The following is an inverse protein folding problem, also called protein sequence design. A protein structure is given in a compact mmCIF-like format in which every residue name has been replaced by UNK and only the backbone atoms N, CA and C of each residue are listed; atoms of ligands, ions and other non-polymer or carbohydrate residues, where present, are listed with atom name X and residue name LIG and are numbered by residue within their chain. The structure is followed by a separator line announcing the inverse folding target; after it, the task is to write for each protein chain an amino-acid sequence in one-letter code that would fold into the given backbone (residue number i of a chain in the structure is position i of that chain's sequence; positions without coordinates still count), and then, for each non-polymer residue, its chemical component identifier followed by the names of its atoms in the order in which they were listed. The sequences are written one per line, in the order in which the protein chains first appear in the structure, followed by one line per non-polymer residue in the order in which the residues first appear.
data_IF_278184383257
#
_entry.id   IF_278184383257
#
_cell.length_a   1.000
_cell.length_b   1.000
_cell.length_c   1.000
_cell.angle_alpha   90.00
_cell.angle_beta   90.00
_cell.angle_gamma   90.00
#
_symmetry.space_group_name_H-M   'P 1'
#
loop_
_entity.id
_entity.type
_entity.pdbx_description
1 polymer ?
#
# COMPACT_ATOMS: atom_id res chain seq x y z
N UNK A 1 8.74 12.17 -12.97
CA UNK A 1 9.02 11.37 -11.12
C UNK A 1 8.10 10.19 -11.56
N UNK A 2 8.03 9.29 -11.23
CA UNK A 2 7.26 7.94 -11.15
C UNK A 2 6.47 8.38 -9.72
N UNK A 3 4.87 7.69 -10.02
CA UNK A 3 4.57 7.48 -9.07
C UNK A 3 3.86 6.19 -8.10
N UNK A 4 4.28 5.65 -7.09
CA UNK A 4 4.36 4.00 -6.86
C UNK A 4 3.52 4.25 -5.70
N UNK A 5 1.98 3.36 -6.01
CA UNK A 5 1.12 2.81 -5.25
C UNK A 5 1.70 1.87 -3.94
N UNK A 6 2.02 2.06 -2.93
CA UNK A 6 2.16 1.49 -2.11
C UNK A 6 1.30 0.66 -1.36
N UNK A 7 1.13 -0.64 -1.76
CA UNK A 7 0.23 -1.91 -0.91
C UNK A 7 0.85 -2.08 0.37
N UNK A 8 0.13 -1.86 1.40
CA UNK A 8 0.24 -2.41 2.77
C UNK A 8 -0.54 -3.48 3.68
N UNK A 9 -0.20 -3.90 4.44
CA UNK A 9 -1.30 -4.76 5.50
C UNK A 9 -2.19 -3.97 6.14
N UNK A 10 -3.60 -4.53 6.08
CA UNK A 10 -4.29 -3.70 7.36
C UNK A 10 -5.06 -4.90 8.08
N UNK A 11 -6.36 -5.56 7.62
CA UNK A 11 -6.74 -6.42 8.09
C UNK A 11 -6.21 -8.08 8.31
N UNK A 12 -4.47 -7.97 7.62
CA UNK A 12 -4.16 -9.09 7.80
C UNK A 12 -2.65 -9.03 8.95
N UNK A 13 -2.65 -8.11 9.35
CA UNK A 13 -2.05 -7.62 10.61
C UNK A 13 -2.29 -8.52 11.95
N UNK A 14 -1.56 -8.80 12.66
CA UNK A 14 -1.82 -10.12 13.82
C UNK A 14 -1.54 -9.17 14.83
N UNK A 15 -2.39 -8.09 15.21
CA UNK A 15 -2.61 -7.35 16.07
C UNK A 15 -3.93 -7.10 17.16
N UNK A 16 -4.24 -6.03 17.84
CA UNK A 16 -5.52 -6.01 18.69
C UNK A 16 -6.27 -4.91 17.95
N UNK A 17 -7.21 -4.73 17.72
CA UNK A 17 -8.06 -4.19 17.04
C UNK A 17 -8.11 -2.91 17.07
N UNK A 18 -8.00 -2.38 18.24
CA UNK A 18 -7.13 -0.99 19.40
C UNK A 18 -6.06 -0.61 18.70
N UNK A 19 -4.62 -1.40 17.70
CA UNK A 19 -3.67 -0.85 17.47
C UNK A 19 -3.61 -1.14 16.11
N UNK A 20 -4.55 -1.63 15.24
CA UNK A 20 -4.44 -2.11 13.81
C UNK A 20 -4.25 -1.26 13.07
N UNK A 21 -5.00 0.18 13.03
CA UNK A 21 -4.68 1.36 12.64
C UNK A 21 -3.31 2.20 12.55
N UNK A 22 -2.81 1.97 13.97
CA UNK A 22 -1.69 2.85 14.35
C UNK A 22 -0.63 2.05 13.45
N UNK A 23 -0.38 0.64 13.76
CA UNK A 23 0.34 -0.08 13.23
C UNK A 23 0.52 -0.26 11.43
N UNK A 24 -0.44 0.07 10.72
CA UNK A 24 -0.67 0.06 9.45
C UNK A 24 -0.19 1.23 8.75
N UNK A 25 -0.37 2.27 9.48
CA UNK A 25 0.29 3.88 9.27
C UNK A 25 1.83 3.53 9.56
N UNK A 26 1.90 3.01 10.46
CA UNK A 26 3.39 2.84 10.82
C UNK A 26 4.17 2.45 9.63
N UNK A 27 3.83 0.72 9.56
CA UNK A 27 4.32 0.22 7.99
C UNK A 27 4.42 0.69 6.74
N UNK A 28 3.02 1.06 6.38
CA UNK A 28 3.39 1.93 5.10
C UNK A 28 4.11 2.91 5.22
N UNK A 29 4.41 4.09 6.58
CA UNK A 29 5.65 5.73 6.24
C UNK A 29 6.92 4.43 6.32
N UNK A 30 7.09 3.29 6.77
CA UNK A 30 8.14 2.76 6.42
C UNK A 30 8.81 1.94 4.79
N UNK A 31 7.41 2.06 4.48
CA UNK A 31 7.67 1.61 3.21
C UNK A 31 7.99 2.24 2.35
N UNK A 32 6.95 3.29 2.45
CA UNK A 32 7.35 4.94 1.57
C UNK A 32 8.31 5.25 2.03
N UNK A 33 9.03 5.02 3.10
CA UNK A 33 10.51 5.77 2.88
C UNK A 33 11.91 4.55 2.31
N UNK A 34 11.14 3.38 2.67
CA UNK A 34 12.12 2.61 1.86
C UNK A 34 12.25 2.98 0.26
N UNK A 35 10.85 2.99 0.07
CA UNK A 35 10.78 3.40 -1.38
C UNK A 35 11.54 5.16 -1.78
N UNK A 36 11.35 5.95 -1.33
CA UNK A 36 12.37 7.09 -1.15
C UNK A 36 13.66 7.14 -0.84
N UNK A 37 14.13 6.02 -0.58
CA UNK A 37 15.61 6.01 0.01
C UNK A 37 16.12 5.12 -1.66
N UNK A 38 15.86 4.23 -2.02
CA UNK A 38 16.34 3.56 -2.94
C UNK A 38 16.07 3.08 -4.36
N UNK A 39 14.91 4.57 -4.52
CA UNK A 39 14.71 4.99 -6.10
C UNK A 39 14.81 6.20 -6.00
N UNK A 40 15.57 6.62 -6.81
CA UNK A 40 15.71 8.39 -7.18
C UNK A 40 14.68 8.34 -8.19
N UNK A 41 13.76 9.48 -8.03
CA UNK A 41 12.98 9.90 -9.14
C UNK A 41 11.76 9.09 -8.75
N UNK A 42 11.60 8.27 -7.83
CA UNK A 42 10.35 7.53 -7.37
C UNK A 42 9.08 8.51 -6.57
N UNK A 43 8.52 8.92 -6.18
CA UNK A 43 7.09 9.13 -5.13
C UNK A 43 6.20 8.28 -4.91
N UNK A 44 6.53 8.01 -3.44
CA UNK A 44 5.80 6.60 -3.09
C UNK A 44 4.36 7.47 -3.11
N UNK A 45 3.50 6.89 -2.92
CA UNK A 45 1.90 7.18 -2.11
C UNK A 45 0.97 5.98 -1.17
N UNK A 46 0.58 6.18 -0.22
CA UNK A 46 -0.11 5.03 0.17
C UNK A 46 -1.51 5.32 0.21
N UNK A 47 -2.33 4.42 0.08
CA UNK A 47 -3.44 4.53 0.06
C UNK A 47 -3.97 4.92 1.73
N UNK A 48 -3.72 3.95 2.69
CA UNK A 48 -3.50 3.93 3.70
C UNK A 48 -3.14 5.87 4.74
N UNK A 49 -2.13 5.98 3.95
CA UNK A 49 -1.66 7.13 4.84
C UNK A 49 -3.09 8.11 3.99
N UNK A 50 -3.02 8.50 2.92
CA UNK A 50 -3.91 9.63 2.10
C UNK A 50 -4.84 9.33 2.61
N UNK A 51 -5.61 8.81 2.90
CA UNK A 51 -7.07 8.24 3.93
C UNK A 51 -6.99 7.67 5.13
N UNK A 52 -6.24 7.96 5.74
CA UNK A 52 -5.86 7.60 7.50
C UNK A 52 -7.43 8.44 8.04
N UNK A 53 -7.47 9.45 7.53
CA UNK A 53 -8.77 10.67 7.96
C UNK A 53 -10.22 10.23 7.96
N UNK A 54 -10.69 9.57 6.86
CA UNK A 54 -11.86 8.49 6.98
C UNK A 54 -11.82 7.51 8.18
N UNK A 55 -13.25 7.53 8.52
CA UNK A 55 -13.77 6.33 9.48
C UNK A 55 -13.91 5.13 8.62
N UNK A 56 -13.08 4.37 9.42
CA UNK A 56 -12.78 3.08 8.48
C UNK A 56 -14.39 2.61 8.92
N UNK A 57 -15.58 2.86 10.06
CA UNK A 57 -16.44 1.86 10.69
C UNK A 57 -17.54 2.48 9.55
N UNK A 58 -17.28 3.64 8.85
CA UNK A 58 -18.26 4.33 8.54
C UNK A 58 -18.18 4.37 6.88
N UNK A 59 -16.81 4.21 6.25
CA UNK A 59 -16.21 5.09 4.95
C UNK A 59 -15.46 3.97 4.58
N UNK A 60 -15.56 2.84 4.73
CA UNK A 60 -14.62 1.86 4.30
C UNK A 60 -14.87 1.50 2.86
N UNK A 61 -15.70 1.71 2.21
CA UNK A 61 -16.72 1.41 0.80
C UNK A 61 -15.75 2.55 0.41
N UNK A 62 -15.81 3.51 0.80
CA UNK A 62 -16.02 4.85 0.38
C UNK A 62 -13.56 4.59 -0.15
N UNK A 63 -13.52 4.14 0.91
CA UNK A 63 -11.93 4.34 1.20
C UNK A 63 -11.20 3.10 0.15
N UNK A 64 -11.91 2.13 0.17
CA UNK A 64 -11.33 1.35 -0.60
C UNK A 64 -11.68 1.84 -1.94
N UNK A 65 -12.94 1.99 -2.46
CA UNK A 65 -13.03 2.65 -4.12
C UNK A 65 -12.06 3.66 -4.38
N UNK A 66 -11.00 4.75 -3.05
CA UNK A 66 -10.76 5.88 -3.29
C UNK A 66 -9.07 5.29 -3.75
N UNK A 67 -8.72 3.96 -2.79
CA UNK A 67 -7.44 3.61 -3.25
C UNK A 67 -7.33 3.05 -4.47
N UNK A 68 -8.26 2.34 -4.75
CA UNK A 68 -8.50 2.12 -6.20
C UNK A 68 -8.10 3.19 -7.26
N UNK A 69 -8.50 4.17 -7.17
CA UNK A 69 -8.55 5.26 -7.93
C UNK A 69 -7.44 5.71 -8.51
N UNK A 70 -6.47 5.99 -7.14
CA UNK A 70 -5.54 5.95 -6.49
C UNK A 70 -4.37 4.85 -7.30
N UNK A 71 -4.42 4.08 -6.88
CA UNK A 71 -3.78 2.98 -7.65
C UNK A 71 -3.45 3.10 -9.34
N UNK A 72 -4.92 3.14 -9.78
CA UNK A 72 -5.25 3.56 -11.27
C UNK A 72 -4.29 4.60 -12.11
N UNK A 73 -3.89 5.83 -10.88
CA UNK A 73 -3.35 6.73 -11.65
C UNK A 73 -1.57 6.80 -10.88
N UNK A 74 -1.49 5.83 -10.35
CA UNK A 74 -0.07 5.27 -10.13
C UNK A 74 0.79 4.72 -11.14
N UNK A 75 2.07 5.06 -11.66
CA UNK A 75 2.88 4.37 -13.04
C UNK A 75 3.20 2.67 -12.70
N UNK A 76 3.31 2.30 -10.90
CA UNK A 76 3.76 1.04 -10.28
C UNK A 76 3.23 0.94 -9.26
N UNK A 77 2.87 -0.28 -8.79
CA UNK A 77 2.72 -0.75 -7.69
C UNK A 77 3.71 -1.57 -6.93
N UNK A 78 3.99 -0.65 -5.78
CA UNK A 78 4.78 -1.77 -4.72
C UNK A 78 4.06 -2.58 -3.78
N UNK A 79 4.91 -3.80 -3.60
CA UNK A 79 3.93 -4.56 -2.31
C UNK A 79 4.86 -4.74 -1.35
N UNK A 80 4.48 -4.05 0.07
CA UNK A 80 5.34 -4.09 1.05
C UNK A 80 6.23 -5.53 1.44
N UNK A 81 6.85 -5.80 1.80
CA UNK A 81 7.77 -6.73 2.35
C UNK A 81 7.59 -7.50 3.88
N UNK A 82 6.54 -6.61 4.44
CA UNK A 82 5.99 -7.11 6.30
C UNK A 82 5.46 -8.78 6.01
N UNK A 83 5.77 -8.81 6.93
CA UNK A 83 5.85 -10.71 7.04
C UNK A 83 4.37 -10.74 6.92
N UNK A 84 3.38 -10.05 7.17
CA UNK A 84 1.73 -10.35 7.08
C UNK A 84 1.28 -9.69 5.66
N UNK A 85 2.28 -9.46 5.12
CA UNK A 85 1.24 -8.94 3.70
C UNK A 85 1.37 -9.91 2.83
N UNK A 86 1.85 -11.07 2.79
CA UNK A 86 1.09 -12.83 2.09
C UNK A 86 -0.29 -13.05 2.48
N UNK A 87 -0.94 -12.85 3.59
CA UNK A 87 -1.74 -13.05 3.80
C UNK A 87 -2.88 -12.05 3.65
N UNK A 88 -2.54 -10.66 3.47
CA UNK A 88 -3.67 -10.01 3.13
C UNK A 88 -4.56 -9.90 1.46
N UNK A 89 -5.27 -9.89 1.86
CA UNK A 89 -6.19 -10.35 0.89
C UNK A 89 -6.54 -9.12 -0.19
N UNK A 90 -6.65 -8.38 0.62
CA UNK A 90 -6.78 -6.50 -0.19
C UNK A 90 -5.57 -6.16 -1.09
N UNK A 91 -3.97 -6.35 -0.77
CA UNK A 91 -2.83 -6.46 -1.43
C UNK A 91 -2.64 -6.94 -2.50
N UNK A 92 -3.02 -8.26 -2.37
CA UNK A 92 -3.79 -9.83 -3.35
C UNK A 92 -4.78 -9.12 -4.88
N UNK A 93 -5.60 -8.21 -4.52
CA UNK A 93 -6.92 -7.42 -4.94
C UNK A 93 -6.47 -6.58 -5.88
N UNK A 94 -5.34 -6.09 -5.03
CA UNK A 94 -4.96 -4.60 -5.61
C UNK A 94 -3.54 -4.98 -6.57
N UNK A 95 -2.99 -6.17 -6.74
CA UNK A 95 -2.12 -6.40 -7.66
C UNK A 95 -2.76 -7.13 -8.68
N UNK A 96 -3.66 -7.78 -8.56
CA UNK A 96 -4.56 -8.47 -9.80
C UNK A 96 -5.19 -7.17 -10.55
N UNK A 97 -5.69 -6.13 -9.85
CA UNK A 97 -5.83 -5.32 -10.97
C UNK A 97 -5.10 -4.44 -10.91
N UNK A 98 -3.45 -4.00 -10.82
CA UNK A 98 -2.61 -3.57 -11.49
C UNK A 98 -2.31 -4.10 -12.76
N UNK A 99 -2.06 -5.40 -12.64
CA UNK A 99 -1.63 -6.33 -13.49
C UNK A 99 -2.90 -6.61 -14.62
N UNK A 100 -4.06 -6.29 -14.27
CA UNK A 100 -4.98 -6.25 -15.24
C UNK A 100 -5.19 -4.67 -16.18
N UNK A 101 -5.02 -3.75 -15.37
CA UNK A 101 -4.58 -2.73 -15.82
C UNK A 101 -2.99 -2.17 -16.59
N UNK A 102 -2.33 -3.22 -16.65
CA UNK A 102 -0.77 -3.26 -16.97
C UNK A 102 0.27 -2.16 -16.50
N UNK A 103 -0.02 -1.48 -14.75
CA UNK A 103 0.49 -0.85 -14.18
C UNK A 103 2.00 -2.27 -13.05
N UNK A 104 2.53 -1.59 -13.92
CA UNK A 104 3.82 -2.59 -13.18
C UNK A 104 4.23 -2.87 -11.70
N UNK A 105 4.63 -3.66 -11.22
CA UNK A 105 5.20 -4.12 -10.29
C UNK A 105 6.42 -3.63 -9.87
N UNK A 106 6.83 -2.97 -9.02
CA UNK A 106 8.49 -2.68 -8.86
C UNK A 106 8.63 -3.54 -7.75
N UNK A 107 10.01 -3.76 -8.01
CA UNK A 107 10.63 -5.24 -7.36
C UNK A 107 12.17 -4.57 -6.51
N UNK A 108 12.07 -4.49 -5.48
CA UNK A 108 13.29 -3.92 -4.81
C UNK A 108 14.34 -5.23 -4.65
N UNK A 109 15.62 -5.16 -5.38
CA UNK A 109 16.76 -6.30 -5.46
C UNK A 109 17.80 -5.66 -4.14
N UNK A 110 16.84 -5.90 -3.07
CA UNK A 110 17.36 -6.06 -1.49
C UNK A 110 19.33 -6.93 -1.63
N UNK A 111 20.29 -6.24 -1.38
CA UNK A 111 21.26 -7.38 -1.02
C UNK A 111 21.01 -8.51 0.24
N UNK A 112 21.24 -9.54 0.25
CA UNK A 112 21.04 -10.88 0.33
C UNK A 112 22.06 -10.24 2.13
#
# INVERSE_FOLDING_TARGET
MAIVYIASPYKALAVRESQRKAQAISIAQQECLKIMRECEGFVPVSPLLQLSYLDENKHRDKALKMGLELLKASDYIYMSTHKDAKYSKGMQEELALAKKLGIKELVLELPL
#
